data_IF_099618020789
#
_entry.id   IF_099618020789
#
_cell.length_a   1.000
_cell.length_b   1.000
_cell.length_c   1.000
_cell.angle_alpha   90.00
_cell.angle_beta   90.00
_cell.angle_gamma   90.00
#
_symmetry.space_group_name_H-M   'P 1'
#
loop_
_entity.id
_entity.type
_entity.pdbx_description
1 polymer ?
#
# COMPACT_ATOMS: atom_id res chain seq x y z
N UNK A 1 3.67 -19.77 9.62
CA UNK A 1 3.32 -17.80 8.78
C UNK A 1 2.69 -18.55 7.38
N UNK A 2 2.21 -17.17 7.11
CA UNK A 2 1.51 -16.81 5.51
C UNK A 2 2.45 -16.13 4.85
N UNK A 3 1.91 -15.78 3.49
CA UNK A 3 2.62 -15.17 2.61
C UNK A 3 2.23 -13.66 2.42
N UNK A 4 2.86 -12.81 2.07
CA UNK A 4 2.42 -11.36 1.85
C UNK A 4 2.85 -10.93 0.55
N UNK A 5 1.63 -10.84 -0.36
CA UNK A 5 2.08 -10.65 -1.72
C UNK A 5 1.27 -9.27 -2.02
N UNK A 6 2.10 -7.75 -2.56
CA UNK A 6 1.38 -6.80 -3.06
C UNK A 6 1.56 -6.34 -4.25
N UNK A 7 -0.18 -5.77 -5.31
CA UNK A 7 0.25 -5.62 -6.05
C UNK A 7 0.38 -4.05 -6.22
N UNK A 8 1.42 -3.86 -7.04
CA UNK A 8 1.66 -2.54 -6.86
C UNK A 8 1.90 -1.75 -8.56
N UNK A 9 1.55 -0.42 -8.61
CA UNK A 9 1.63 -0.25 -9.83
C UNK A 9 2.03 1.45 -10.26
N UNK A 10 2.65 1.60 -11.17
CA UNK A 10 3.60 2.78 -11.33
C UNK A 10 2.54 4.05 -11.69
N UNK A 11 1.39 4.02 -11.95
CA UNK A 11 0.22 5.30 -12.16
C UNK A 11 -1.14 5.02 -12.18
N UNK A 12 -2.20 5.36 -11.48
CA UNK A 12 -3.12 5.57 -11.65
C UNK A 12 -3.53 4.70 -13.63
N UNK A 13 -4.41 4.01 -13.39
CA UNK A 13 -4.64 3.47 -14.57
C UNK A 13 -3.97 2.26 -15.57
N UNK A 14 -2.88 1.84 -14.65
CA UNK A 14 -1.90 0.65 -15.20
C UNK A 14 -2.68 -0.46 -15.27
N UNK A 15 -3.73 -1.21 -15.09
CA UNK A 15 -4.63 -1.81 -15.45
C UNK A 15 -4.33 -2.60 -13.28
N UNK A 16 -3.96 -2.06 -12.54
CA UNK A 16 -4.14 -2.87 -11.21
C UNK A 16 -4.92 -3.20 -10.81
N UNK A 17 -6.18 -2.68 -10.32
CA UNK A 17 -7.48 -3.14 -10.15
C UNK A 17 -7.82 -4.73 -11.10
N UNK A 18 -7.91 -4.93 -12.07
CA UNK A 18 -8.17 -5.79 -13.15
C UNK A 18 -7.03 -6.82 -12.83
N UNK A 19 -5.79 -7.07 -12.46
CA UNK A 19 -4.87 -7.58 -12.50
C UNK A 19 -5.18 -8.28 -10.76
N UNK A 20 -5.20 -7.48 -9.85
CA UNK A 20 -5.42 -7.84 -8.53
C UNK A 20 -6.46 -8.91 -8.73
N UNK A 21 -7.91 -8.39 -8.96
CA UNK A 21 -9.01 -9.08 -8.92
C UNK A 21 -9.11 -10.50 -10.25
N UNK A 22 -8.07 -10.46 -10.61
CA UNK A 22 -8.15 -12.09 -11.96
C UNK A 22 -7.03 -13.03 -11.03
N UNK A 23 -6.26 -12.18 -10.08
CA UNK A 23 -4.86 -12.88 -9.72
C UNK A 23 -5.65 -13.46 -7.86
N UNK A 24 -6.52 -12.88 -7.66
CA UNK A 24 -7.57 -13.87 -6.50
C UNK A 24 -8.40 -14.52 -7.02
N UNK A 25 -8.85 -14.23 -8.09
CA UNK A 25 -9.98 -15.42 -8.60
C UNK A 25 -9.58 -16.47 -9.30
N UNK A 26 -7.97 -16.52 -9.55
CA UNK A 26 -7.31 -17.90 -9.84
C UNK A 26 -6.96 -18.45 -8.84
N UNK A 27 -6.70 -17.68 -7.82
CA UNK A 27 -6.23 -18.45 -6.76
C UNK A 27 -6.68 -19.48 -5.45
N UNK A 28 -8.06 -18.77 -5.70
CA UNK A 28 -9.30 -19.07 -4.88
C UNK A 28 -9.70 -20.22 -5.62
N UNK A 29 -10.04 -20.06 -6.99
CA UNK A 29 -10.97 -20.87 -8.00
C UNK A 29 -10.12 -21.99 -8.67
N UNK A 30 -8.79 -21.91 -8.74
CA UNK A 30 -7.89 -22.86 -9.56
C UNK A 30 -7.00 -23.52 -8.58
N UNK A 31 -6.45 -23.08 -7.41
CA UNK A 31 -5.76 -23.65 -6.97
C UNK A 31 -5.82 -23.94 -5.14
N UNK A 32 -7.30 -23.28 -4.68
CA UNK A 32 -7.84 -23.70 -3.81
C UNK A 32 -7.04 -23.00 -2.62
N UNK A 33 -6.21 -22.02 -3.04
CA UNK A 33 -5.64 -21.05 -1.40
C UNK A 33 -6.59 -20.74 -0.71
N UNK A 34 -6.44 -20.23 0.93
CA UNK A 34 -6.71 -19.70 1.90
C UNK A 34 -6.00 -18.26 1.61
N UNK A 35 -6.82 -17.78 0.76
CA UNK A 35 -6.43 -16.20 0.32
C UNK A 35 -7.50 -15.05 1.43
N UNK A 36 -6.73 -14.15 2.08
CA UNK A 36 -7.00 -13.06 2.24
C UNK A 36 -6.76 -11.99 1.60
N UNK A 37 -7.46 -10.69 1.33
CA UNK A 37 -7.06 -9.50 0.49
C UNK A 37 -8.07 -8.00 1.51
N UNK A 38 -6.89 -7.36 0.38
CA UNK A 38 -7.00 -6.08 1.61
C UNK A 38 -7.14 -4.90 0.30
N UNK A 39 -7.38 -3.73 0.45
CA UNK A 39 -7.02 -2.56 -0.07
C UNK A 39 -6.93 -1.31 0.24
N UNK A 40 -5.40 -0.68 -0.08
CA UNK A 40 -4.97 0.38 0.81
C UNK A 40 -5.27 1.88 0.05
N UNK A 41 -5.38 2.49 0.55
CA UNK A 41 -6.41 2.82 1.78
C UNK A 41 -7.60 2.63 2.56
N UNK A 42 -8.04 1.84 3.67
CA UNK A 42 -9.03 1.08 3.89
C UNK A 42 -10.23 2.48 3.96
N UNK A 43 -10.50 2.69 2.77
CA UNK A 43 -11.81 4.01 2.63
C UNK A 43 -13.18 3.36 3.05
N UNK A 44 -13.52 4.30 3.70
CA UNK A 44 -15.27 4.19 4.19
C UNK A 44 -14.81 3.20 5.86
N UNK A 45 -13.69 3.08 6.35
CA UNK A 45 -13.43 2.65 7.47
C UNK A 45 -12.83 3.72 8.96
N UNK A 46 -12.93 3.98 9.63
CA UNK A 46 -12.19 4.53 11.16
C UNK A 46 -10.75 4.76 10.45
N UNK A 47 -10.32 3.46 10.49
CA UNK A 47 -8.59 3.48 10.09
C UNK A 47 -8.27 4.66 9.09
N UNK A 48 -8.93 4.49 7.56
CA UNK A 48 -8.67 4.79 6.56
C UNK A 48 -9.27 6.63 6.69
N UNK A 49 -10.43 6.61 7.02
CA UNK A 49 -10.39 7.96 7.23
C UNK A 49 -9.64 9.55 7.09
N UNK A 50 -8.55 9.28 7.95
CA UNK A 50 -7.35 10.46 7.98
C UNK A 50 -6.72 10.42 6.91
N UNK A 51 -6.56 9.10 6.18
CA UNK A 51 -5.99 9.46 4.66
C UNK A 51 -7.60 10.16 3.54
N UNK A 52 -8.49 9.88 3.83
CA UNK A 52 -9.35 10.20 2.88
C UNK A 52 -9.76 11.85 3.17
N UNK A 53 -9.67 12.31 4.30
CA UNK A 53 -9.38 13.46 4.48
C UNK A 53 -8.42 14.39 4.04
N UNK A 54 -7.14 13.72 4.00
CA UNK A 54 -6.19 14.50 3.17
C UNK A 54 -6.10 14.70 1.98
N UNK A 55 -6.86 13.36 1.05
CA UNK A 55 -7.01 13.30 -0.47
C UNK A 55 -8.40 14.21 -0.61
N UNK A 56 -9.21 14.44 0.27
CA UNK A 56 -10.26 16.25 -0.25
C UNK A 56 -9.31 17.05 0.45
N UNK A 57 -8.20 17.23 0.47
CA UNK A 57 -7.51 18.36 0.90
C UNK A 57 -8.20 19.29 2.16
N UNK A 58 -8.26 18.29 3.22
CA UNK A 58 -8.78 19.24 4.51
C UNK A 58 -8.24 19.25 5.35
N UNK A 59 -6.78 19.18 5.16
CA UNK A 59 -5.17 19.39 5.29
C UNK A 59 -4.93 20.43 5.36
N UNK A 60 -5.60 20.78 3.91
CA UNK A 60 -4.56 22.11 3.33
C UNK A 60 -4.04 21.81 2.22
N UNK A 61 -2.86 22.32 1.51
CA UNK A 61 -2.42 22.17 0.64
C UNK A 61 -0.99 21.29 0.45
N UNK A 62 -1.35 20.13 0.00
CA UNK A 62 -0.81 19.16 -0.06
C UNK A 62 0.98 18.97 -0.83
N UNK A 63 1.25 20.45 -1.08
CA UNK A 63 2.43 20.88 -1.52
C UNK A 63 2.99 21.75 -0.16
N UNK A 64 2.25 21.63 0.70
CA UNK A 64 2.77 22.10 2.41
C UNK A 64 2.94 21.63 3.00
N UNK A 65 2.63 20.33 3.22
CA UNK A 65 2.80 18.74 4.26
C UNK A 65 3.58 18.15 3.74
N UNK A 66 4.21 18.17 5.25
CA UNK A 66 5.46 17.02 4.85
C UNK A 66 5.61 16.03 4.82
N UNK A 67 6.00 15.62 3.58
CA UNK A 67 5.94 13.77 3.35
C UNK A 67 6.04 13.12 4.48
N UNK A 68 6.99 13.01 5.61
CA UNK A 68 6.73 12.09 7.42
C UNK A 68 5.03 12.51 7.59
N UNK A 69 4.33 13.86 7.77
CA UNK A 69 3.16 14.03 8.06
C UNK A 69 2.09 13.18 7.00
N UNK A 70 2.44 12.92 5.81
CA UNK A 70 1.47 12.63 4.48
C UNK A 70 1.98 10.99 5.24
N UNK A 71 2.67 10.27 5.09
CA UNK A 71 2.67 9.24 5.08
C UNK A 71 2.62 8.64 6.63
N UNK A 72 2.07 9.39 7.75
CA UNK A 72 2.16 8.69 8.80
C UNK A 72 0.70 9.01 8.76
N UNK A 73 -0.34 9.22 7.99
CA UNK A 73 -1.85 8.74 8.14
C UNK A 73 -2.10 6.98 7.26
N UNK A 74 -1.22 7.28 6.18
CA UNK A 74 -1.47 5.85 5.60
C UNK A 74 -0.77 5.01 6.40
N UNK A 75 0.42 5.23 7.28
CA UNK A 75 0.99 4.20 8.05
C UNK A 75 -0.23 3.70 9.13
N UNK A 76 -0.68 5.04 9.83
CA UNK A 76 -1.38 4.39 10.68
C UNK A 76 -3.09 3.30 9.90
N UNK A 77 -3.14 3.47 8.95
CA UNK A 77 -4.63 2.67 8.22
C UNK A 77 -3.96 1.10 8.17
N UNK A 78 -2.54 1.26 7.43
CA UNK A 78 -1.90 0.00 7.52
C UNK A 78 -1.72 -0.68 9.33
N UNK A 79 -1.22 -0.06 9.78
CA UNK A 79 -1.19 -0.33 11.34
C UNK A 79 -2.08 -1.07 11.96
N UNK A 80 -3.25 -0.22 12.13
CA UNK A 80 -5.07 -0.71 12.48
C UNK A 80 -5.33 -1.60 11.87
N UNK A 81 -5.26 -1.48 10.42
CA UNK A 81 -6.00 -3.07 10.00
C UNK A 81 -5.26 -4.10 9.92
N UNK A 82 -3.86 -3.78 10.02
CA UNK A 82 -2.68 -5.11 10.53
C UNK A 82 -3.28 -5.91 11.77
N UNK A 83 -3.25 -4.86 12.90
CA UNK A 83 -3.56 -5.39 14.05
C UNK A 83 -5.19 -5.96 14.27
N UNK A 84 -6.23 -5.48 13.89
CA UNK A 84 -7.41 -5.64 13.52
C UNK A 84 -7.85 -7.17 12.88
N UNK A 85 -7.11 -7.82 12.23
CA UNK A 85 -7.21 -8.96 11.08
C UNK A 85 -6.34 -9.17 10.25
N UNK A 86 -5.56 -8.84 9.93
CA UNK A 86 -4.23 -9.16 8.81
C UNK A 86 -3.60 -9.47 9.53
N UNK A 87 -2.76 -9.47 10.85
CA UNK A 87 -2.06 -10.71 11.17
C UNK A 87 -2.45 -11.73 11.87
N UNK A 88 -3.90 -11.43 12.21
CA UNK A 88 -4.11 -12.92 12.53
C UNK A 88 -4.42 -14.06 11.37
N UNK A 89 -4.54 -13.83 10.24
CA UNK A 89 -4.39 -14.53 9.00
C UNK A 89 -3.26 -14.95 8.43
N UNK A 90 -2.21 -13.70 8.86
CA UNK A 90 -0.76 -14.12 8.69
C UNK A 90 -0.21 -15.31 9.06
N UNK A 91 -0.67 -15.38 10.59
CA UNK A 91 0.33 -15.87 11.72
C UNK A 91 -0.97 -17.39 11.08
N UNK A 92 -1.99 -17.24 10.93
CA UNK A 92 -2.59 -18.62 10.89
C UNK A 92 -1.86 -19.31 9.55
N UNK A 93 -1.46 -18.49 8.43
CA UNK A 93 -0.58 -19.40 6.91
C UNK A 93 -1.45 -19.32 6.07
N UNK A 94 -2.68 -18.23 6.17
CA UNK A 94 -3.10 -17.41 4.73
C UNK A 94 -2.15 -16.83 3.62
N UNK A 95 -2.42 -16.63 2.81
CA UNK A 95 -1.83 -15.91 1.34
C UNK A 95 -2.18 -14.72 1.74
N UNK A 96 -1.95 -13.46 2.11
CA UNK A 96 -2.30 -12.32 2.17
C UNK A 96 -1.99 -11.47 0.75
N UNK A 97 -3.29 -11.28 0.20
CA UNK A 97 -2.87 -10.08 -1.23
C UNK A 97 -3.66 -8.66 -0.94
N UNK A 98 -2.57 -8.06 -0.96
CA UNK A 98 -2.48 -6.35 -0.95
C UNK A 98 -2.68 -5.50 -2.05
N UNK A 99 -3.86 -5.11 -2.73
CA UNK A 99 -3.59 -3.98 -3.77
C UNK A 99 -3.26 -2.43 -2.98
N UNK A 100 -2.17 -2.09 -3.17
CA UNK A 100 -0.89 -1.37 -2.22
C UNK A 100 -1.05 -1.70 -0.58
N UNK A 101 0.46 -0.95 -0.34
CA UNK A 101 1.07 -1.63 0.47
C UNK A 101 1.90 0.16 1.41
N UNK A 102 2.57 -0.13 2.12
CA UNK A 102 3.98 0.58 2.28
C UNK A 102 4.56 1.28 1.18
N UNK A 103 4.91 0.20 0.05
CA UNK A 103 5.41 0.43 -0.99
C UNK A 103 5.12 1.80 -1.88
N UNK A 104 3.38 2.02 -2.01
CA UNK A 104 2.90 3.23 -2.23
C UNK A 104 3.34 4.76 -1.18
N UNK A 105 3.89 4.19 -0.23
CA UNK A 105 4.21 5.29 0.80
C UNK A 105 6.29 5.78 -0.20
N UNK A 106 6.50 4.85 -0.06
CA UNK A 106 8.52 4.56 -0.66
C UNK A 106 8.35 5.10 -1.85
N UNK A 107 6.81 5.05 -2.68
CA UNK A 107 7.20 6.13 -4.49
C UNK A 107 6.42 7.36 -4.24
N UNK A 108 5.35 7.67 -3.81
CA UNK A 108 4.62 8.36 -3.74
C UNK A 108 5.10 9.94 -2.53
N UNK A 109 4.99 9.17 -1.40
CA UNK A 109 5.46 10.26 -0.94
C UNK A 109 7.20 10.91 -0.92
N UNK A 110 7.90 9.78 -1.18
CA UNK A 110 9.36 9.58 -1.34
C UNK A 110 10.05 10.72 -2.79
N UNK A 111 8.52 10.72 -3.82
CA UNK A 111 8.73 11.17 -5.16
C UNK A 111 8.51 12.46 -4.99
N UNK A 112 8.37 13.45 -3.95
CA UNK A 112 8.07 15.28 -3.68
C UNK A 112 9.32 15.38 -2.99
N UNK A 113 10.25 14.69 -2.56
CA UNK A 113 11.62 14.81 -1.99
C UNK A 113 12.40 15.30 -3.01
N UNK A 114 12.93 16.48 -3.31
CA UNK A 114 13.90 16.53 -4.28
C UNK A 114 15.35 16.17 -4.09
N UNK A 115 15.58 16.71 -2.97
CA UNK A 115 17.11 16.31 -2.36
C UNK A 115 17.03 14.61 -2.18
N UNK A 116 18.35 14.28 -2.98
CA UNK A 116 18.47 12.51 -2.67
C UNK A 116 18.97 11.83 -1.28
N UNK A 117 19.72 12.77 -0.71
CA UNK A 117 19.91 11.84 0.93
C UNK A 117 18.71 12.14 1.54
N UNK A 118 17.73 13.56 1.60
CA UNK A 118 16.41 13.86 2.21
C UNK A 118 15.22 12.33 1.90
N UNK A 119 15.84 12.31 0.65
CA UNK A 119 14.88 11.11 0.35
C UNK A 119 15.22 9.66 0.44
N UNK A 120 16.59 9.06 0.59
CA UNK A 120 17.11 8.19 0.94
C UNK A 120 16.66 7.95 2.59
N UNK A 121 17.10 8.62 3.60
CA UNK A 121 16.45 9.26 4.55
C UNK A 121 14.88 8.89 5.43
N UNK A 122 14.24 9.39 4.50
CA UNK A 122 12.63 9.09 4.41
C UNK A 122 12.20 7.74 4.07
N UNK A 123 13.09 7.25 3.28
CA UNK A 123 13.18 5.77 2.53
C UNK A 123 13.04 4.72 3.72
N UNK A 124 14.12 5.13 4.45
CA UNK A 124 14.82 4.15 5.71
C UNK A 124 13.85 4.60 6.59
N UNK A 125 13.37 5.64 7.14
CA UNK A 125 12.60 5.72 8.19
C UNK A 125 11.30 5.09 7.75
N UNK A 126 10.76 5.13 6.70
CA UNK A 126 9.46 4.41 6.50
C UNK A 126 10.08 2.84 6.99
N UNK A 127 11.03 2.46 6.68
CA UNK A 127 11.57 1.01 6.45
C UNK A 127 11.56 0.73 8.05
N UNK A 128 11.89 1.26 9.13
CA UNK A 128 12.18 1.18 10.47
C UNK A 128 10.87 1.27 11.23
N UNK A 129 10.40 2.76 10.71
CA UNK A 129 9.03 2.88 11.35
C UNK A 129 8.39 1.76 11.30
N UNK A 130 7.31 1.42 9.97
CA UNK A 130 6.40 0.60 9.59
C UNK A 130 6.98 -0.79 10.32
N UNK A 131 7.93 -1.69 9.67
CA UNK A 131 8.74 -2.80 9.58
C UNK A 131 9.10 -3.03 11.12
N UNK A 132 9.63 -2.52 11.79
CA UNK A 132 10.53 -2.95 12.86
C UNK A 132 9.83 -2.17 14.15
N UNK A 133 9.18 -0.49 14.31
CA UNK A 133 8.84 -0.21 15.19
C UNK A 133 7.46 -0.64 15.38
N UNK A 134 6.10 -0.80 14.16
CA UNK A 134 5.17 -0.67 14.33
C UNK A 134 4.91 -2.07 14.27
N UNK A 135 5.69 -3.28 13.29
CA UNK A 135 5.57 -4.45 13.32
C UNK A 135 4.61 -5.34 11.98
N UNK A 136 4.50 -4.35 11.19
CA UNK A 136 3.84 -4.90 10.84
C UNK A 136 4.33 -5.79 9.42
N UNK A 137 3.87 -6.96 8.89
CA UNK A 137 4.96 -7.61 7.73
C UNK A 137 5.46 -7.39 6.74
N UNK A 138 6.70 -7.70 6.18
CA UNK A 138 7.39 -7.34 5.29
C UNK A 138 6.90 -8.22 3.80
N UNK A 139 6.77 -7.95 3.10
CA UNK A 139 6.34 -8.33 1.28
C UNK A 139 7.23 -9.78 1.26
N UNK A 140 6.66 -10.58 1.03
CA UNK A 140 7.53 -11.75 0.34
C UNK A 140 7.64 -11.75 -0.74
N UNK A 141 6.29 -11.20 -1.62
CA UNK A 141 6.46 -10.64 -3.31
C UNK A 141 5.70 -9.01 -3.49
N UNK A 142 6.64 -8.28 -3.93
CA UNK A 142 5.92 -7.33 -4.54
C UNK A 142 5.69 -7.04 -6.40
N UNK A 143 4.36 -7.51 -6.82
CA UNK A 143 4.22 -7.51 -8.38
C UNK A 143 4.31 -6.30 -8.48
N UNK A 144 5.18 -5.53 -9.50
CA UNK A 144 4.92 -4.06 -9.68
C UNK A 144 4.30 -4.08 -11.45
N UNK A 145 3.20 -2.96 -11.49
CA UNK A 145 2.83 -2.97 -12.78
C UNK A 145 3.40 -1.86 -13.22
N UNK A 146 4.32 -1.74 -14.25
CA UNK A 146 4.73 -0.73 -15.12
C UNK A 146 4.09 -0.77 -16.68
N UNK A 147 3.41 0.78 -16.56
CA UNK A 147 2.96 1.17 -18.26
C UNK A 147 3.68 2.73 -18.53
N UNK A 148 4.20 2.55 -19.58
CA UNK A 148 3.97 4.42 -20.07
C UNK A 148 3.02 4.97 -19.56
N UNK A 149 3.41 6.09 -19.30
CA UNK A 149 2.20 7.09 -19.33
C UNK A 149 1.27 7.32 -20.22
N UNK A 150 1.90 7.52 -21.07
CA UNK A 150 0.33 7.66 -22.86
C UNK A 150 -0.43 6.36 -22.29
N UNK A 151 0.25 5.12 -22.52
CA UNK A 151 -0.58 3.90 -22.33
C UNK A 151 -1.77 3.77 -21.10
N UNK A 152 -0.90 4.12 -19.50
CA UNK A 152 -1.74 4.27 -18.89
C UNK A 152 -2.92 5.07 -18.96
N UNK A 153 -2.97 6.83 -19.54
CA UNK A 153 -4.17 7.29 -20.05
C UNK A 153 -4.93 6.79 -20.87
N UNK A 154 -4.67 6.02 -21.37
CA UNK A 154 -5.87 5.45 -22.56
C UNK A 154 -6.77 4.01 -21.89
N UNK A 155 -5.49 4.13 -20.89
CA UNK A 155 -6.99 2.69 -20.05
C UNK A 155 -7.48 3.26 -19.03
N UNK A 156 -7.95 4.40 -18.75
CA UNK A 156 -8.60 4.89 -17.61
C UNK A 156 -10.35 5.29 -18.64
#
# INVERSE_FOLDING_TARGET
>A
MGKLIVIEGSCDGVGKSTQYKLLIDRLINEKKYDITSHHFPSYGTYQGRPVEEYLKGNFGNHSELSPYFVNSLYAQDRAITWVNGLKHEYDNGSIIILDRYTTSSLIYQSSVIEDKKEREDFINYVYDYEYNKIGIAKPDLVIFLHAPFEVAQTLK
#
